data_IF_456122131285
#
_entry.id   IF_456122131285
#
_cell.length_a   1.000
_cell.length_b   1.000
_cell.length_c   1.000
_cell.angle_alpha   90.00
_cell.angle_beta   90.00
_cell.angle_gamma   90.00
#
_symmetry.space_group_name_H-M   'P 1'
#
loop_
_entity.id
_entity.type
_entity.pdbx_description
1 polymer ?
#
# COMPACT_ATOMS: atom_id res chain seq x y z
N UNK A 1 13.10 0.42 1.20
CA UNK A 1 12.83 1.98 0.64
C UNK A 1 11.92 2.65 0.31
N UNK A 2 12.41 3.78 -0.16
CA UNK A 2 11.35 5.18 -0.04
C UNK A 2 11.18 6.05 -1.18
N UNK A 3 10.43 6.68 -1.65
CA UNK A 3 10.36 7.31 -3.05
C UNK A 3 11.06 8.69 -2.85
N UNK A 4 12.36 9.05 -2.18
CA UNK A 4 12.93 10.02 -2.45
C UNK A 4 14.75 9.75 -3.10
N UNK A 5 15.03 11.09 -3.50
CA UNK A 5 16.30 10.55 -4.11
C UNK A 5 17.46 9.95 -4.42
N UNK A 6 17.74 9.55 -3.21
CA UNK A 6 18.87 8.61 -2.56
C UNK A 6 18.11 7.18 -2.70
N UNK A 7 17.44 6.83 -2.67
CA UNK A 7 16.59 5.93 -2.78
C UNK A 7 16.15 5.35 -3.93
N UNK A 8 15.65 6.25 -4.58
CA UNK A 8 15.68 5.86 -6.37
C UNK A 8 16.84 5.77 -6.69
N UNK A 9 17.75 6.63 -6.85
CA UNK A 9 19.35 6.16 -7.24
C UNK A 9 19.65 4.80 -6.91
N UNK A 10 19.22 4.15 -6.02
CA UNK A 10 19.58 2.76 -5.34
C UNK A 10 18.85 1.82 -5.93
N UNK A 11 17.50 2.46 -6.62
CA UNK A 11 16.33 1.03 -6.84
C UNK A 11 16.60 1.61 -8.42
N UNK A 12 17.69 2.73 -9.47
CA UNK A 12 17.92 2.45 -10.89
C UNK A 12 18.71 1.26 -11.18
N UNK A 13 19.72 1.31 -10.01
CA UNK A 13 21.38 0.80 -10.05
C UNK A 13 20.80 -1.23 -10.06
N UNK A 14 19.71 -1.33 -9.17
CA UNK A 14 19.28 -2.10 -8.46
C UNK A 14 17.98 -2.40 -8.90
N UNK A 15 17.21 -2.45 -9.76
CA UNK A 15 16.00 -3.18 -10.70
C UNK A 15 15.73 -4.75 -10.44
N UNK A 16 16.78 -5.16 -10.83
CA UNK A 16 16.67 -6.74 -10.20
C UNK A 16 16.34 -7.17 -9.53
N UNK A 17 16.74 -6.90 -8.46
CA UNK A 17 16.37 -7.08 -6.51
C UNK A 17 15.51 -6.41 -6.18
N UNK A 18 15.38 -5.04 -6.63
CA UNK A 18 14.25 -3.84 -5.98
C UNK A 18 13.27 -3.66 -7.37
N UNK A 19 12.15 -4.82 -6.71
CA UNK A 19 11.60 -4.80 -8.10
C UNK A 19 10.40 -4.93 -8.07
N UNK A 20 9.54 -4.26 -6.46
CA UNK A 20 8.52 -4.24 -6.35
C UNK A 20 7.86 -3.00 -5.25
N UNK A 21 6.48 -2.33 -5.77
CA UNK A 21 6.04 -0.89 -5.54
C UNK A 21 5.03 -1.23 -4.44
N UNK A 22 4.65 -0.82 -2.78
CA UNK A 22 3.57 -0.82 -2.15
C UNK A 22 3.20 0.21 -2.18
N UNK A 23 1.75 0.81 -2.33
CA UNK A 23 1.28 1.59 -2.69
C UNK A 23 -0.33 1.71 -1.76
N UNK A 24 -0.12 2.76 -1.13
CA UNK A 24 -1.35 3.14 -0.01
C UNK A 24 -2.05 3.62 -1.06
N UNK A 25 -3.27 3.01 -0.87
CA UNK A 25 -4.80 4.26 -1.51
C UNK A 25 -5.39 4.80 -0.10
N UNK A 26 -5.36 5.88 -0.02
CA UNK A 26 -6.38 7.07 1.02
C UNK A 26 -7.24 7.65 0.42
N UNK A 27 -8.62 7.47 1.02
CA UNK A 27 -9.61 7.82 1.20
C UNK A 27 -10.06 9.01 1.48
N UNK A 28 -10.39 9.91 0.92
CA UNK A 28 -11.31 10.62 1.93
C UNK A 28 -12.67 11.18 1.38
N UNK A 29 -13.35 10.82 2.14
CA UNK A 29 -14.80 10.64 1.88
C UNK A 29 -15.44 12.54 1.84
N UNK A 30 -14.64 12.97 2.28
CA UNK A 30 -15.81 14.65 2.43
C UNK A 30 -16.86 15.03 3.41
N UNK A 31 -17.39 14.09 3.72
CA UNK A 31 -18.86 13.74 4.60
C UNK A 31 -18.39 14.12 6.28
N UNK A 32 -18.93 14.97 7.02
CA UNK A 32 -18.48 15.54 8.25
C UNK A 32 -18.49 14.56 9.03
N UNK A 33 -19.31 13.16 9.08
CA UNK A 33 -20.04 11.82 9.95
C UNK A 33 -18.40 10.71 9.71
N UNK A 34 -17.71 10.90 8.63
CA UNK A 34 -16.89 10.23 8.15
C UNK A 34 -14.86 10.85 8.17
N UNK A 35 -14.70 11.79 8.83
CA UNK A 35 -13.47 12.37 8.78
C UNK A 35 -12.60 11.65 9.88
N UNK A 36 -13.46 11.48 10.69
CA UNK A 36 -12.68 10.59 11.98
C UNK A 36 -11.79 9.55 11.71
N UNK A 37 -13.04 9.18 10.93
CA UNK A 37 -12.79 7.79 10.74
C UNK A 37 -11.80 7.37 9.08
N UNK A 38 -11.70 8.33 8.21
CA UNK A 38 -11.12 8.32 7.20
C UNK A 38 -9.75 8.95 7.55
N UNK A 39 -9.32 9.40 8.51
CA UNK A 39 -7.99 10.03 9.09
C UNK A 39 -7.77 8.53 10.01
N UNK A 40 -8.56 8.42 10.63
CA UNK A 40 -8.09 7.26 11.34
C UNK A 40 -7.63 5.86 10.48
N UNK A 41 -8.00 5.37 9.19
CA UNK A 41 -7.75 4.96 8.37
C UNK A 41 -6.31 4.98 7.79
N UNK A 42 -6.40 6.61 7.54
CA UNK A 42 -4.79 6.65 6.83
C UNK A 42 -3.52 6.20 7.37
N UNK A 43 -3.67 6.89 9.04
CA UNK A 43 -2.96 6.50 9.86
C UNK A 43 -2.62 5.31 10.37
N UNK A 44 -3.98 4.31 10.12
CA UNK A 44 -3.27 2.94 9.85
C UNK A 44 -2.45 2.19 8.85
N UNK A 45 -3.50 2.71 7.91
CA UNK A 45 -2.59 2.39 6.32
C UNK A 45 -0.89 2.67 6.58
N UNK A 46 -0.57 3.87 6.74
CA UNK A 46 0.91 4.63 7.04
C UNK A 46 1.64 3.99 7.30
N UNK A 47 1.24 3.66 8.95
CA UNK A 47 1.66 2.69 9.65
C UNK A 47 2.28 1.07 9.40
N UNK A 48 1.14 0.46 8.62
CA UNK A 48 1.11 -0.86 8.38
C UNK A 48 2.28 -0.91 6.78
N UNK A 49 1.92 0.03 5.93
CA UNK A 49 2.65 0.09 4.93
C UNK A 49 4.39 0.19 5.39
N UNK A 50 4.37 0.90 6.22
CA UNK A 50 5.74 1.48 6.70
C UNK A 50 6.61 0.24 7.35
N UNK A 51 5.88 -0.58 7.83
CA UNK A 51 5.75 -2.46 8.63
C UNK A 51 6.18 -3.34 7.40
N UNK A 52 5.48 -3.07 6.20
CA UNK A 52 5.79 -3.81 5.32
C UNK A 52 7.11 -3.66 4.24
N UNK A 53 7.05 -2.06 4.30
CA UNK A 53 8.65 -1.72 4.00
C UNK A 53 9.95 -2.22 4.74
N UNK A 54 9.94 -2.31 5.67
CA UNK A 54 10.88 -2.71 7.16
C UNK A 54 10.98 -4.42 6.80
N UNK A 55 10.09 -4.82 6.65
CA UNK A 55 10.22 -6.05 6.45
C UNK A 55 10.54 -6.78 5.11
N UNK A 56 10.42 -6.05 4.20
CA UNK A 56 11.36 -6.53 2.90
C UNK A 56 12.07 -4.97 2.43
N UNK A 57 12.90 -4.96 2.99
CA UNK A 57 14.15 -3.58 2.71
C UNK A 57 14.84 -4.64 2.15
N UNK A 58 15.01 -3.84 1.10
CA UNK A 58 16.56 -4.26 -0.60
C UNK A 58 15.15 -4.80 -1.61
N UNK A 59 14.10 -5.16 -1.78
CA UNK A 59 13.16 -5.38 -2.33
C UNK A 59 11.72 -4.86 -2.73
N UNK A 60 11.37 -4.09 -1.64
CA UNK A 60 10.30 -2.91 -1.62
C UNK A 60 10.71 -1.66 -2.21
N UNK A 61 9.82 -0.70 -2.73
CA UNK A 61 9.60 0.90 -2.58
C UNK A 61 8.22 1.03 -1.77
N UNK A 62 8.57 2.15 -0.57
CA UNK A 62 7.19 2.11 -0.79
C UNK A 62 6.93 3.35 -1.05
N UNK A 63 5.68 3.44 -2.08
CA UNK A 63 5.28 4.23 -3.07
C UNK A 63 4.60 5.73 -1.87
N UNK A 64 4.44 7.05 -2.46
CA UNK A 64 3.72 8.19 -1.71
C UNK A 64 2.28 7.37 -1.69
N UNK A 65 1.05 7.69 -0.78
CA UNK A 65 -0.18 7.53 -0.64
C UNK A 65 -0.53 7.89 -1.95
N UNK A 66 -1.74 7.32 -2.50
CA UNK A 66 -2.45 8.14 -3.53
C UNK A 66 -3.51 8.02 -2.29
N UNK A 67 -3.77 9.90 -2.69
CA UNK A 67 -5.23 10.36 -1.96
C UNK A 67 -6.54 10.25 -3.12
N UNK A 68 -7.30 10.32 -2.77
CA UNK A 68 -8.53 10.05 -3.61
C UNK A 68 -9.85 10.13 -3.08
N UNK A 69 -11.05 10.62 -3.52
CA UNK A 69 -12.16 10.29 -3.23
C UNK A 69 -12.98 9.88 -3.82
N UNK A 70 -14.33 9.71 -3.37
CA UNK A 70 -15.66 8.85 -3.55
C UNK A 70 -15.81 9.70 -4.79
N UNK A 71 -15.42 10.80 -5.88
CA UNK A 71 -16.13 11.24 -6.51
C UNK A 71 -14.22 10.59 -7.67
N UNK A 72 -13.56 10.08 -7.11
CA UNK A 72 -12.84 9.86 -8.09
C UNK A 72 -13.04 9.02 -9.15
N UNK A 73 -12.49 8.61 -10.50
CA UNK A 73 -13.19 7.42 -11.32
C UNK A 73 -11.80 6.18 -11.02
N UNK A 74 -12.00 5.38 -10.39
CA UNK A 74 -11.50 3.95 -9.53
C UNK A 74 -10.67 3.33 -10.80
N UNK A 75 -11.40 3.41 -12.09
CA UNK A 75 -10.77 2.12 -13.03
C UNK A 75 -10.22 3.76 -13.77
N UNK A 76 -9.69 4.43 -13.88
CA UNK A 76 -9.29 5.73 -14.65
C UNK A 76 -8.02 5.47 -13.95
N UNK A 77 -7.98 5.24 -12.37
CA UNK A 77 -6.75 5.32 -11.37
C UNK A 77 -6.05 4.84 -11.54
N UNK A 78 -6.52 3.31 -11.49
CA UNK A 78 -5.86 2.10 -11.88
C UNK A 78 -5.25 1.98 -13.08
N UNK A 79 -5.54 2.43 -14.11
CA UNK A 79 -5.27 2.21 -15.04
C UNK A 79 -3.92 3.27 -15.27
N UNK A 80 -4.28 4.64 -15.01
CA UNK A 80 -2.83 5.36 -14.88
C UNK A 80 -2.09 5.05 -14.20
N UNK A 81 -1.76 4.54 -12.77
CA UNK A 81 -1.10 3.79 -11.94
C UNK A 81 -0.44 2.83 -12.23
N UNK A 82 -0.98 2.23 -12.77
CA UNK A 82 -0.44 0.47 -13.31
C UNK A 82 0.49 0.25 -14.04
N UNK A 83 0.01 1.88 -15.40
CA UNK A 83 0.80 2.18 -16.63
C UNK A 83 1.93 3.19 -15.71
N UNK A 84 1.92 3.54 -15.38
CA UNK A 84 3.20 4.79 -14.73
C UNK A 84 4.18 3.76 -14.16
N UNK A 85 3.54 3.23 -12.78
CA UNK A 85 4.97 2.08 -12.37
C UNK A 85 5.21 1.17 -12.94
N UNK A 86 4.81 0.74 -14.21
CA UNK A 86 5.23 -0.81 -14.51
C UNK A 86 6.34 0.07 -15.42
N UNK A 87 6.15 1.30 -16.22
CA UNK A 87 6.85 1.94 -16.66
C UNK A 87 8.23 2.70 -16.24
N UNK A 88 7.73 2.75 -14.78
CA UNK A 88 9.01 3.03 -14.07
C UNK A 88 10.09 1.98 -13.98
N UNK A 89 9.39 0.89 -13.87
CA UNK A 89 9.85 -0.47 -14.15
C UNK A 89 9.81 -1.30 -12.95
N UNK A 90 8.72 -1.35 -11.97
CA UNK A 90 8.08 -2.35 -11.28
C UNK A 90 7.58 -3.69 -11.65
N UNK A 91 8.14 -4.72 -11.51
CA UNK A 91 7.75 -5.84 -12.04
C UNK A 91 6.24 -6.18 -10.94
N UNK A 92 6.27 -5.85 -10.16
CA UNK A 92 5.22 -6.67 -8.84
C UNK A 92 4.53 -5.18 -8.24
N UNK A 93 3.19 -5.08 -8.10
CA UNK A 93 2.32 -3.78 -7.87
C UNK A 93 1.70 -4.32 -6.67
N UNK A 94 1.74 -4.21 -5.29
CA UNK A 94 0.95 -4.08 -4.58
C UNK A 94 0.08 -2.78 -3.71
N UNK A 95 -1.19 -2.83 -4.17
CA UNK A 95 -1.69 -1.59 -3.89
C UNK A 95 -2.72 -2.30 -2.30
N UNK A 96 -2.74 -1.20 -1.44
CA UNK A 96 -3.03 -1.61 0.14
C UNK A 96 -4.50 -0.78 0.60
N UNK A 97 -5.31 -0.89 0.62
CA UNK A 97 -6.36 -0.27 1.16
C UNK A 97 -7.40 -0.77 1.88
N UNK A 98 -8.03 0.33 2.97
CA UNK A 98 -9.64 -0.83 3.51
C UNK A 98 -10.77 0.15 2.90
N UNK A 99 -10.42 0.46 1.63
CA UNK A 99 -11.62 0.91 0.94
C UNK A 99 -11.95 -0.43 0.11
N UNK A 100 -13.16 -0.87 0.57
CA UNK A 100 -13.84 -2.46 0.13
C UNK A 100 -14.35 -2.02 -2.04
N UNK A 101 -14.65 -0.79 -2.16
CA UNK A 101 -15.14 -0.39 -3.25
C UNK A 101 -14.30 -0.48 -4.16
N UNK A 102 -12.89 -0.46 -4.40
CA UNK A 102 -12.06 -1.06 -5.03
C UNK A 102 -12.42 -2.69 -6.11
N UNK A 103 -12.53 -3.72 -4.90
CA UNK A 103 -12.91 -4.34 -5.36
C UNK A 103 -14.39 -4.89 -6.46
N UNK A 104 -14.94 -3.89 -6.43
CA UNK A 104 -16.08 -3.60 -7.58
C UNK A 104 -15.87 -2.85 -8.90
N UNK A 105 -15.22 -1.84 -8.37
CA UNK A 105 -14.74 -0.47 -9.37
C UNK A 105 -13.24 -0.74 -9.86
N UNK A 106 -12.31 -1.50 -9.68
CA UNK A 106 -11.17 -2.05 -10.33
C UNK A 106 -10.69 -3.08 -10.20
N UNK A 107 -11.82 -4.24 -10.16
CA UNK A 107 -10.75 -5.99 -9.70
C UNK A 107 -9.35 -5.70 -10.19
N UNK A 108 -9.03 -5.56 -11.68
CA UNK A 108 -8.08 -5.74 -11.73
C UNK A 108 -6.72 -5.29 -11.01
N UNK A 109 -7.04 -3.98 -10.30
CA UNK A 109 -5.79 -4.10 -9.43
C UNK A 109 -5.45 -5.21 -8.20
N UNK A 110 -6.10 -5.94 -7.98
CA UNK A 110 -6.17 -6.80 -6.90
C UNK A 110 -5.60 -6.38 -5.53
N UNK A 111 -6.32 -5.32 -5.39
CA UNK A 111 -5.99 -5.03 -4.01
C UNK A 111 -5.44 -5.57 -2.65
N UNK A 112 -4.57 -5.01 -1.39
CA UNK A 112 -4.86 -6.17 -0.49
C UNK A 112 -5.95 -5.23 0.58
N UNK A 113 -6.70 -5.90 1.03
CA UNK A 113 -7.63 -5.11 1.98
C UNK A 113 -7.27 -5.52 3.55
N UNK A 114 -7.17 -4.33 3.93
CA UNK A 114 -6.81 -4.44 5.28
C UNK A 114 -7.84 -4.02 6.44
N UNK A 115 -8.25 -4.58 7.45
CA UNK A 115 -9.11 -3.83 8.52
C UNK A 115 -8.62 -2.77 8.62
N UNK A 116 -9.57 -1.70 9.17
CA UNK A 116 -9.01 -0.50 9.82
C UNK A 116 -8.91 0.15 11.02
N UNK A 117 -8.12 -0.33 11.77
CA UNK A 117 -8.17 -0.36 13.60
C UNK A 117 -7.52 0.75 13.55
N UNK A 118 -8.32 1.80 14.58
CA UNK A 118 -7.43 2.81 15.16
C UNK A 118 -6.62 2.37 16.23
N UNK A 119 -5.23 3.61 16.27
CA UNK A 119 -3.96 3.33 16.88
C UNK A 119 -4.50 4.69 17.95
N UNK A 120 -4.83 5.48 17.86
CA UNK A 120 -4.98 6.88 18.46
C UNK A 120 -5.05 6.67 19.92
N UNK A 121 -6.11 5.48 20.46
CA UNK A 121 -5.59 5.18 22.25
C UNK A 121 -4.98 4.17 22.32
N UNK A 122 -4.31 3.83 21.67
CA UNK A 122 -3.22 2.06 22.05
C UNK A 122 -1.95 3.10 22.22
N UNK A 123 -1.18 2.12 23.54
CA UNK A 123 0.28 2.70 23.74
C UNK A 123 0.46 2.47 22.79
N UNK A 124 2.45 2.18 22.87
CA UNK A 124 3.38 1.94 22.29
C UNK A 124 3.18 0.67 21.22
N UNK A 125 3.60 -0.59 22.77
CA UNK A 125 3.52 -1.38 22.35
C UNK A 125 2.49 -2.29 22.01
N UNK A 126 1.27 -2.05 22.34
CA UNK A 126 -0.70 -2.15 22.02
C UNK A 126 -0.31 -1.80 20.17
N UNK A 127 0.29 -1.02 19.88
CA UNK A 127 0.11 -0.30 18.46
C UNK A 127 1.14 -1.46 17.76
N UNK A 128 1.99 -1.91 18.10
CA UNK A 128 3.20 -2.42 17.58
C UNK A 128 2.78 -3.85 17.72
N UNK A 129 2.11 -4.26 18.50
CA UNK A 129 2.13 -6.23 18.41
C UNK A 129 0.47 -5.84 17.62
N UNK A 130 -0.22 -4.85 17.38
CA UNK A 130 -1.55 -4.79 16.26
C UNK A 130 -0.94 -5.14 15.08
N UNK A 131 0.03 -4.14 15.04
CA UNK A 131 1.00 -4.15 13.44
C UNK A 131 1.64 -5.12 13.19
N UNK A 132 2.28 -5.98 13.68
CA UNK A 132 2.85 -6.97 13.73
C UNK A 132 1.55 -8.24 13.46
N UNK A 133 0.62 -8.25 14.02
CA UNK A 133 -0.52 -9.11 13.64
C UNK A 133 -0.77 -9.40 12.24
N UNK A 134 -1.44 -7.79 11.71
CA UNK A 134 -1.58 -7.52 10.63
C UNK A 134 -0.75 -7.83 9.28
N UNK A 135 0.58 -7.58 9.79
CA UNK A 135 1.67 -7.91 8.88
C UNK A 135 1.81 -9.37 8.32
N UNK A 136 1.81 -9.85 9.67
CA UNK A 136 2.20 -11.60 9.79
C UNK A 136 0.43 -11.91 8.63
N UNK A 137 -0.32 -11.48 8.68
CA UNK A 137 -1.89 -12.02 7.66
C UNK A 137 -1.45 -11.85 6.26
N UNK A 138 -0.33 -10.65 5.83
CA UNK A 138 -0.01 -9.86 4.62
C UNK A 138 1.75 -10.96 3.96
N UNK A 139 2.10 -10.99 4.56
CA UNK A 139 3.28 -11.75 4.33
C UNK A 139 3.14 -12.77 3.45
N UNK A 140 2.15 -13.59 3.45
CA UNK A 140 2.05 -15.13 2.85
C UNK A 140 1.30 -14.57 1.16
N UNK A 141 0.94 -12.99 1.13
CA UNK A 141 -0.24 -12.63 0.09
C UNK A 141 1.22 -12.45 -1.03
N UNK A 142 1.87 -11.87 0.00
CA UNK A 142 3.25 -11.24 -1.03
C UNK A 142 3.81 -12.15 -1.35
N UNK A 143 3.95 -13.33 -0.49
CA UNK A 143 5.07 -14.53 -1.05
C UNK A 143 4.58 -15.18 -2.41
N UNK A 144 2.97 -15.20 -2.11
CA UNK A 144 2.96 -16.35 -3.13
C UNK A 144 2.20 -15.56 -4.42
N UNK A 145 2.34 -13.64 -4.49
CA UNK A 145 2.61 -13.69 -5.66
C UNK A 145 3.75 -13.41 -6.11
N UNK A 146 4.80 -13.26 -6.13
CA UNK A 146 6.27 -13.40 -6.07
C UNK A 146 6.37 -14.82 -6.31
N UNK A 147 5.81 -15.70 -5.61
CA UNK A 147 5.93 -17.19 -6.31
C UNK A 147 5.63 -17.30 -7.88
N UNK A 148 4.25 -17.18 -7.91
CA UNK A 148 3.10 -17.32 -9.01
C UNK A 148 4.19 -16.04 -10.24
N UNK A 149 4.64 -15.03 -10.02
CA UNK A 149 4.86 -14.25 -10.99
C UNK A 149 6.27 -14.25 -11.45
N UNK A 150 6.93 -15.09 -10.18
CA UNK A 150 8.59 -15.44 -11.09
C UNK A 150 8.63 -16.61 -11.42
N UNK A 151 7.44 -17.58 -12.24
CA UNK A 151 8.28 -18.36 -12.97
C UNK A 151 7.72 -17.76 -14.54
#
# INVERSE_FOLDING_TARGET
MYWNSKDVSVFIEQKEFVDTAVIPLLLIDGQASQLKQNASSAEFLMALTAFIENQFKGRVVLMPPITYTKRSNYKQLAEEWTETLNDVGFKHLFFVSSDMAWANEAPELNVIYTPSIPLENMDQKLRQSVLDDQLRQIIPVFANRWAKNGQ
#
